data_IF_621847782263
#
_entry.id   IF_621847782263
#
_cell.length_a   1.000
_cell.length_b   1.000
_cell.length_c   1.000
_cell.angle_alpha   90.00
_cell.angle_beta   90.00
_cell.angle_gamma   90.00
#
_symmetry.space_group_name_H-M   'P 1'
#
loop_
_entity.id
_entity.type
_entity.pdbx_description
1 polymer ?
#
# COMPACT_ATOMS: atom_id res chain seq x y z
N UNK A 1 -20.92 18.90 27.82
CA UNK A 1 -19.77 17.83 27.83
C UNK A 1 -19.44 17.50 25.97
N UNK A 2 -20.33 17.37 25.67
CA UNK A 2 -20.03 16.38 24.28
C UNK A 2 -19.31 17.37 23.23
N UNK A 3 -19.57 18.26 23.01
CA UNK A 3 -18.57 19.28 21.92
C UNK A 3 -17.36 19.37 22.39
N UNK A 4 -16.94 19.38 23.89
CA UNK A 4 -15.57 19.46 23.71
C UNK A 4 -14.69 18.03 23.51
N UNK A 5 -14.95 16.96 23.75
CA UNK A 5 -14.22 15.68 23.28
C UNK A 5 -14.16 15.62 21.77
N UNK A 6 -15.25 15.96 21.02
CA UNK A 6 -15.38 15.85 19.46
C UNK A 6 -14.63 16.79 18.87
N UNK A 7 -14.75 18.02 19.31
CA UNK A 7 -13.58 19.41 19.10
C UNK A 7 -12.05 18.45 19.40
N UNK A 8 -11.94 17.97 20.53
CA UNK A 8 -10.17 17.68 20.93
C UNK A 8 -9.77 16.67 19.60
N UNK A 9 -10.75 15.92 19.28
CA UNK A 9 -10.79 14.92 18.13
C UNK A 9 -10.68 14.98 16.51
N UNK A 10 -11.15 16.15 16.57
CA UNK A 10 -11.44 17.11 15.37
C UNK A 10 -9.81 17.90 15.34
N UNK A 11 -9.31 18.16 16.49
CA UNK A 11 -7.94 18.98 16.21
C UNK A 11 -6.61 18.32 16.15
N UNK A 12 -6.93 17.33 16.67
CA UNK A 12 -5.88 16.13 17.03
C UNK A 12 -5.70 15.52 15.22
N UNK A 13 -6.67 15.09 14.63
CA UNK A 13 -7.07 14.78 13.34
C UNK A 13 -6.26 15.75 12.53
N UNK A 14 -6.62 17.10 12.47
CA UNK A 14 -6.19 17.89 11.83
C UNK A 14 -4.65 18.08 11.93
N UNK A 15 -4.29 18.45 13.03
CA UNK A 15 -2.99 17.99 13.71
C UNK A 15 -2.00 17.00 13.38
N UNK A 16 -2.66 15.67 13.46
CA UNK A 16 -2.20 14.30 12.55
C UNK A 16 -1.98 14.14 11.43
N UNK A 17 -3.06 15.06 10.36
CA UNK A 17 -2.77 15.17 9.03
C UNK A 17 -1.75 15.71 8.71
N UNK A 18 -1.86 16.97 9.07
CA UNK A 18 -0.65 18.03 8.85
C UNK A 18 0.95 17.60 9.30
N UNK A 19 1.10 16.96 10.24
CA UNK A 19 2.71 16.60 11.04
C UNK A 19 3.08 15.77 9.77
N UNK A 20 2.03 14.38 10.09
CA UNK A 20 1.99 13.72 8.64
C UNK A 20 2.17 14.06 7.10
N UNK A 21 1.61 14.87 7.12
CA UNK A 21 2.01 15.20 5.42
C UNK A 21 3.50 16.40 5.38
N UNK A 22 4.03 17.42 6.54
CA UNK A 22 4.81 17.52 6.96
C UNK A 22 6.26 16.78 7.12
N UNK A 23 6.32 15.51 7.72
CA UNK A 23 6.90 14.69 8.31
C UNK A 23 7.58 13.95 6.52
N UNK A 24 6.72 13.45 6.36
CA UNK A 24 6.43 12.52 4.75
C UNK A 24 7.12 13.54 3.97
N UNK A 25 7.02 14.81 3.42
CA UNK A 25 7.37 15.23 2.59
C UNK A 25 9.25 15.66 2.99
N UNK A 26 9.13 16.10 4.61
CA UNK A 26 10.66 16.20 4.95
C UNK A 26 11.51 14.82 4.60
N UNK A 27 11.09 13.90 4.88
CA UNK A 27 11.67 12.79 4.73
C UNK A 27 12.18 12.54 3.31
N UNK A 28 10.85 12.46 2.63
CA UNK A 28 10.91 12.13 1.10
C UNK A 28 12.09 13.25 0.38
N UNK A 29 12.03 14.30 0.49
CA UNK A 29 12.91 15.25 0.31
C UNK A 29 14.48 15.35 0.97
N UNK A 30 14.65 14.66 1.72
CA UNK A 30 16.15 14.16 2.45
C UNK A 30 16.09 12.61 1.90
N UNK A 31 15.34 11.78 1.63
CA UNK A 31 16.06 10.71 0.92
C UNK A 31 16.16 10.50 -0.46
N UNK A 32 15.30 11.36 -1.24
CA UNK A 32 16.05 11.56 -2.31
C UNK A 32 17.25 12.53 -2.38
N UNK A 33 17.86 13.01 -1.61
CA UNK A 33 19.42 13.84 -1.84
C UNK A 33 20.10 12.18 -1.09
N UNK A 34 19.79 11.69 -0.20
CA UNK A 34 20.70 10.99 0.37
C UNK A 34 19.66 9.88 0.88
N UNK A 35 19.57 8.85 -0.18
CA UNK A 35 19.32 7.16 0.28
C UNK A 35 19.76 6.38 1.40
N UNK A 36 18.43 5.69 2.17
CA UNK A 36 18.57 5.35 3.46
C UNK A 36 19.44 4.39 3.67
N UNK A 37 19.61 3.76 2.63
CA UNK A 37 20.77 2.59 2.41
C UNK A 37 21.17 2.62 1.30
N UNK A 38 22.12 1.97 0.60
CA UNK A 38 22.78 2.31 -0.46
C UNK A 38 22.61 3.36 -1.47
N UNK A 39 22.28 3.25 -2.88
CA UNK A 39 22.06 4.44 -3.70
C UNK A 39 21.14 4.51 -4.22
N UNK A 40 21.11 5.54 -5.15
CA UNK A 40 19.54 5.92 -5.77
C UNK A 40 19.32 4.60 -6.36
N UNK A 41 19.55 3.98 -7.48
CA UNK A 41 19.72 2.61 -8.13
C UNK A 41 19.26 1.41 -7.43
N UNK A 42 19.44 1.23 -6.27
CA UNK A 42 18.22 0.18 -5.58
C UNK A 42 17.16 0.63 -5.03
N UNK A 43 17.07 1.93 -5.15
CA UNK A 43 15.66 2.75 -5.09
C UNK A 43 15.32 2.85 -6.11
N UNK A 44 15.28 2.08 -7.55
CA UNK A 44 14.80 2.57 -8.66
C UNK A 44 14.04 1.05 -9.32
N UNK A 45 12.63 1.56 -10.03
CA UNK A 45 12.06 0.39 -10.88
C UNK A 45 11.42 0.49 -11.46
N UNK A 46 11.55 -0.27 -12.22
CA UNK A 46 10.50 0.00 -13.71
C UNK A 46 9.31 -0.25 -13.85
N UNK A 47 8.22 1.05 -14.43
CA UNK A 47 6.96 0.81 -13.92
C UNK A 47 6.60 0.32 -15.06
N UNK A 48 5.27 0.07 -14.91
CA UNK A 48 3.89 -0.31 -16.12
C UNK A 48 4.31 0.20 -17.57
N UNK A 49 5.04 1.63 -17.53
CA UNK A 49 5.17 2.01 -19.07
C UNK A 49 6.68 1.54 -19.48
N UNK A 50 7.22 0.84 -18.60
CA UNK A 50 8.79 0.69 -18.88
C UNK A 50 9.55 2.11 -18.28
N UNK A 51 9.08 3.10 -17.76
CA UNK A 51 9.91 4.15 -16.98
C UNK A 51 10.80 3.91 -15.75
N UNK A 52 11.53 4.22 -15.51
CA UNK A 52 11.96 4.46 -14.27
C UNK A 52 11.33 5.50 -12.99
N UNK A 53 10.90 4.70 -12.05
CA UNK A 53 10.63 5.20 -10.95
C UNK A 53 11.41 5.03 -9.67
N UNK A 54 11.28 6.16 -8.51
CA UNK A 54 12.23 5.55 -7.19
C UNK A 54 10.94 5.50 -6.43
N UNK A 55 11.66 3.95 -5.15
CA UNK A 55 10.67 3.71 -4.01
C UNK A 55 10.86 4.43 -3.14
N UNK A 56 11.62 5.42 -3.08
CA UNK A 56 11.65 6.38 -2.18
C UNK A 56 10.73 6.87 -1.36
N UNK A 57 9.48 7.01 -2.13
CA UNK A 57 8.29 7.67 -1.52
C UNK A 57 7.68 6.57 -0.37
N UNK A 58 7.78 5.17 -0.44
CA UNK A 58 7.36 4.16 0.35
C UNK A 58 8.58 4.56 1.77
N UNK A 59 9.50 4.53 1.93
CA UNK A 59 10.19 4.65 2.96
C UNK A 59 9.78 6.10 3.79
N UNK A 60 9.72 7.37 2.56
CA UNK A 60 9.12 8.47 3.07
C UNK A 60 7.68 8.90 4.04
N UNK A 61 7.09 7.77 3.48
CA UNK A 61 5.72 7.37 3.98
C UNK A 61 5.84 6.69 5.42
N UNK A 62 7.10 5.84 5.52
CA UNK A 62 7.00 4.82 6.56
C UNK A 62 7.72 5.95 7.57
N UNK A 63 9.01 6.55 7.79
CA UNK A 63 9.71 7.38 8.04
C UNK A 63 8.93 8.43 8.78
N UNK A 64 8.04 9.19 7.74
CA UNK A 64 7.32 10.49 8.24
C UNK A 64 5.85 10.12 8.92
N UNK A 65 5.25 8.97 9.11
CA UNK A 65 4.52 8.33 9.68
C UNK A 65 4.43 7.61 11.36
N UNK A 66 5.69 6.91 11.03
CA UNK A 66 6.26 6.69 12.42
C UNK A 66 6.22 8.10 13.27
N UNK A 67 7.42 8.81 12.57
CA UNK A 67 8.12 10.07 13.50
C UNK A 67 6.42 10.71 13.84
N UNK A 68 5.74 10.87 13.06
CA UNK A 68 4.52 12.35 13.15
C UNK A 68 3.43 11.31 14.29
N UNK A 69 3.37 10.22 14.29
CA UNK A 69 2.57 9.57 15.39
C UNK A 69 3.31 9.75 16.99
N UNK A 70 4.72 9.86 16.68
CA UNK A 70 5.23 9.83 18.58
C UNK A 70 4.94 11.56 18.21
N UNK A 71 4.52 12.47 18.11
CA UNK A 71 4.57 13.64 18.48
C UNK A 71 3.05 14.42 18.16
N UNK A 72 1.89 13.28 17.56
CA UNK A 72 0.76 13.94 17.03
C UNK A 72 0.01 13.70 18.68
N UNK A 73 -0.90 14.83 18.94
CA UNK A 73 -1.60 14.82 20.29
C UNK A 73 -2.20 14.28 20.35
N UNK A 74 -3.21 13.69 21.01
CA UNK A 74 -4.68 12.58 21.52
C UNK A 74 -4.02 11.21 21.17
N UNK A 75 -2.48 10.66 21.04
CA UNK A 75 -2.53 9.54 21.45
C UNK A 75 -1.62 8.77 22.62
N UNK A 76 -1.90 7.86 23.10
CA UNK A 76 -1.16 7.54 24.46
C UNK A 76 -0.19 6.65 24.00
N UNK A 77 0.63 6.15 25.07
CA UNK A 77 1.90 5.69 24.77
C UNK A 77 1.53 4.48 23.89
N UNK A 78 0.53 3.92 24.70
CA UNK A 78 0.76 2.67 24.07
C UNK A 78 0.06 2.31 22.50
N UNK A 79 -0.70 3.53 22.07
CA UNK A 79 -1.11 3.78 20.63
C UNK A 79 0.46 4.13 19.86
N UNK A 80 0.83 5.27 20.40
CA UNK A 80 2.56 5.84 19.99
C UNK A 80 3.53 4.27 19.61
N UNK A 81 3.45 3.46 20.57
CA UNK A 81 4.03 2.38 20.53
C UNK A 81 4.14 1.27 19.37
N UNK A 82 2.41 1.10 19.54
CA UNK A 82 1.83 0.75 18.29
C UNK A 82 1.79 0.87 17.18
N UNK A 83 1.83 2.49 16.83
CA UNK A 83 1.87 2.36 15.55
C UNK A 83 3.37 2.96 14.84
N UNK A 84 4.05 3.19 15.56
CA UNK A 84 5.64 3.05 15.60
C UNK A 84 5.81 1.59 15.25
N UNK A 85 5.40 0.19 15.77
CA UNK A 85 5.74 -0.79 15.73
C UNK A 85 4.93 -1.36 14.63
N UNK A 86 4.09 -0.78 14.04
CA UNK A 86 2.75 -0.87 13.04
C UNK A 86 3.66 -0.01 11.47
N UNK A 87 3.93 0.70 11.82
CA UNK A 87 5.12 1.54 10.64
C UNK A 87 6.21 0.80 10.13
N UNK A 88 6.59 0.63 11.33
CA UNK A 88 8.40 0.16 10.94
C UNK A 88 8.38 -1.12 10.63
N UNK A 89 7.80 -2.14 11.63
CA UNK A 89 7.91 -3.59 10.85
C UNK A 89 7.18 -3.76 9.45
N UNK A 90 5.69 -3.54 9.28
CA UNK A 90 5.30 -3.08 7.57
C UNK A 90 6.06 -2.53 6.64
N UNK A 91 6.96 -1.90 7.08
CA UNK A 91 7.87 -0.94 6.43
C UNK A 91 9.23 -1.60 5.89
N UNK A 92 9.87 -2.08 7.30
CA UNK A 92 11.03 -3.16 6.96
C UNK A 92 10.73 -4.17 6.27
N UNK A 93 9.56 -4.71 6.86
CA UNK A 93 9.44 -6.20 5.73
C UNK A 93 9.04 -5.83 4.45
N UNK A 94 8.07 -5.05 3.80
CA UNK A 94 7.54 -4.63 2.56
C UNK A 94 8.82 -4.12 1.82
N UNK A 95 9.84 -3.36 2.32
CA UNK A 95 10.96 -2.88 1.99
C UNK A 95 12.31 -3.66 1.62
N UNK A 96 12.43 -4.37 2.85
CA UNK A 96 13.09 -5.71 2.57
C UNK A 96 12.41 -6.44 1.41
N UNK A 97 11.03 -7.14 0.79
CA UNK A 97 10.86 -7.88 -0.25
C UNK A 97 11.28 -6.52 -1.53
N UNK A 98 10.90 -5.09 -1.26
CA UNK A 98 11.19 -4.79 -2.55
C UNK A 98 12.70 -4.47 -2.99
N UNK A 99 13.31 -4.70 -2.14
CA UNK A 99 14.83 -4.49 -2.23
C UNK A 99 15.77 -5.89 -2.77
N UNK A 100 15.50 -7.21 -2.32
CA UNK A 100 15.69 -8.71 -2.47
C UNK A 100 14.91 -9.65 -2.52
N UNK A 101 13.42 -9.04 -3.23
CA UNK A 101 12.38 -10.06 -3.72
C UNK A 101 13.12 -10.69 -4.70
N UNK A 102 12.59 -11.96 -5.28
CA UNK A 102 12.88 -12.37 -6.59
C UNK A 102 11.41 -13.00 -6.90
N UNK A 103 11.24 -12.94 -8.45
CA UNK A 103 10.09 -13.07 -9.36
C UNK A 103 9.97 -14.69 -9.46
N UNK A 104 10.16 -15.51 -9.17
CA UNK A 104 10.05 -16.85 -8.96
C UNK A 104 9.19 -17.86 -8.53
N UNK A 105 8.17 -17.06 -7.15
CA UNK A 105 6.94 -17.32 -6.75
C UNK A 105 6.07 -16.72 -6.72
N UNK A 106 4.70 -16.60 -7.20
CA UNK A 106 3.89 -15.52 -7.05
C UNK A 106 2.74 -16.52 -6.40
N UNK A 107 1.74 -15.36 -5.74
CA UNK A 107 0.96 -15.70 -4.88
C UNK A 107 1.28 -17.01 -3.80
N UNK A 108 0.33 -16.86 -3.09
CA UNK A 108 0.05 -18.26 -1.66
C UNK A 108 0.42 -19.54 -1.72
N UNK A 109 0.09 -20.01 -2.98
CA UNK A 109 0.37 -21.48 -3.45
C UNK A 109 2.01 -21.66 -4.00
N UNK A 110 2.62 -20.45 -4.81
CA UNK A 110 4.07 -20.65 -4.81
C UNK A 110 4.76 -20.43 -3.43
N UNK A 111 4.38 -19.69 -2.49
CA UNK A 111 5.15 -19.66 -1.21
C UNK A 111 4.74 -20.32 -0.46
N UNK A 112 3.59 -21.30 -0.35
CA UNK A 112 3.52 -22.55 0.47
C UNK A 112 4.27 -23.43 -0.91
N UNK A 113 4.28 -23.84 -1.31
CA UNK A 113 5.07 -24.39 -2.37
C UNK A 113 6.63 -24.80 -1.79
N UNK A 114 7.20 -23.60 -2.02
CA UNK A 114 8.37 -23.07 -1.98
C UNK A 114 9.06 -23.28 -0.42
N UNK A 115 8.04 -22.73 0.70
CA UNK A 115 8.31 -23.68 2.21
C UNK A 115 8.52 -25.19 2.31
N UNK A 116 7.42 -25.84 1.55
CA UNK A 116 7.51 -27.16 1.50
C UNK A 116 8.52 -27.93 0.97
N UNK A 117 9.26 -27.15 0.23
CA UNK A 117 10.96 -27.23 -0.36
C UNK A 117 11.65 -27.00 0.78
N UNK A 118 11.29 -26.20 1.35
CA UNK A 118 12.43 -25.43 2.69
C UNK A 118 12.85 -24.44 1.92
N UNK A 119 12.50 -24.01 1.27
CA UNK A 119 12.70 -22.59 0.33
C UNK A 119 12.23 -21.52 0.99
N UNK A 120 12.85 -20.64 2.05
CA UNK A 120 12.84 -19.59 2.58
C UNK A 120 12.55 -18.24 1.16
N UNK A 121 11.49 -17.86 0.87
CA UNK A 121 11.36 -16.74 -0.17
C UNK A 121 11.17 -15.58 0.72
N UNK A 122 11.63 -13.98 0.33
CA UNK A 122 11.14 -12.89 0.73
C UNK A 122 9.54 -12.47 1.20
N UNK A 123 9.21 -13.06 0.04
CA UNK A 123 7.73 -13.22 0.27
C UNK A 123 7.16 -13.91 1.86
N UNK A 124 7.69 -14.90 2.28
CA UNK A 124 7.50 -15.94 2.88
C UNK A 124 8.00 -14.86 4.51
N UNK A 125 9.03 -14.08 4.53
CA UNK A 125 9.74 -13.41 5.97
C UNK A 125 8.97 -12.57 5.53
N UNK A 126 8.31 -11.66 5.03
CA UNK A 126 7.36 -10.80 4.82
C UNK A 126 5.70 -10.64 5.06
N UNK A 127 5.14 -11.57 5.05
CA UNK A 127 4.09 -12.48 5.23
C UNK A 127 4.54 -13.10 7.01
N UNK A 128 5.29 -13.55 7.38
CA UNK A 128 5.59 -13.72 9.00
C UNK A 128 5.74 -12.24 9.51
N UNK A 129 6.71 -11.56 9.43
CA UNK A 129 7.11 -10.43 9.73
C UNK A 129 5.79 -9.22 10.10
N UNK A 130 4.85 -8.97 9.04
CA UNK A 130 3.94 -8.29 9.26
C UNK A 130 2.71 -8.83 9.51
N UNK A 131 2.37 -10.22 10.23
CA UNK A 131 1.89 -10.93 10.74
C UNK A 131 1.98 -10.79 12.19
N UNK A 132 3.39 -11.16 12.40
CA UNK A 132 4.04 -10.91 13.88
C UNK A 132 3.89 -9.61 14.34
N UNK A 133 4.29 -8.48 13.62
CA UNK A 133 4.30 -6.92 13.89
C UNK A 133 3.00 -6.63 14.12
N UNK A 134 2.07 -6.92 13.22
CA UNK A 134 0.32 -6.64 13.14
C UNK A 134 -0.40 -7.09 14.43
N UNK A 135 -0.15 -8.56 14.74
CA UNK A 135 -0.06 -9.19 16.51
C UNK A 135 0.26 -8.44 17.43
N UNK A 136 1.49 -8.32 17.65
CA UNK A 136 2.47 -7.29 18.74
C UNK A 136 1.82 -6.31 18.91
N UNK A 137 1.20 -5.21 17.83
CA UNK A 137 0.79 -3.81 17.76
C UNK A 137 -0.99 -3.97 18.25
N UNK A 138 -1.54 -5.02 17.90
CA UNK A 138 -2.83 -5.32 18.32
C UNK A 138 -3.14 -5.22 19.91
N UNK A 139 -1.91 -6.09 20.22
CA UNK A 139 -1.35 -6.30 21.92
C UNK A 139 -1.15 -5.15 22.72
N UNK A 140 -0.63 -4.46 22.24
CA UNK A 140 -0.03 -2.94 22.46
C UNK A 140 -1.35 -2.10 22.61
N UNK A 141 -2.10 -2.04 22.06
CA UNK A 141 -3.02 -1.16 21.29
C UNK A 141 -4.10 -1.54 22.49
N UNK A 142 -4.95 -2.81 22.33
CA UNK A 142 -5.76 -3.21 23.34
C UNK A 142 -5.37 -4.68 24.37
N UNK A 143 -4.34 -4.75 25.04
CA UNK A 143 -4.27 -5.95 25.67
C UNK A 143 -5.16 -6.95 26.15
N UNK A 144 -5.08 -7.81 26.05
CA UNK A 144 -5.74 -9.35 26.26
C UNK A 144 -6.24 -9.55 27.71
N UNK A 145 -7.26 -9.96 27.75
CA UNK A 145 -7.68 -10.44 29.38
C UNK A 145 -9.07 -11.53 29.01
N UNK A 146 -8.20 -12.88 29.40
CA UNK A 146 -8.90 -14.33 29.08
C UNK A 146 -8.60 -14.69 28.07
N UNK A 147 -9.20 -15.71 27.93
CA UNK A 147 -9.60 -16.43 26.48
C UNK A 147 -9.80 -15.36 25.21
N UNK A 148 -10.86 -15.02 25.65
CA UNK A 148 -11.76 -14.40 24.47
C UNK A 148 -11.05 -12.72 24.27
N UNK A 149 -10.03 -12.72 24.97
CA UNK A 149 -9.67 -11.30 24.81
C UNK A 149 -8.71 -11.57 23.93
N UNK A 150 -7.34 -12.91 24.15
CA UNK A 150 -6.61 -13.43 23.16
C UNK A 150 -7.31 -13.14 21.63
N UNK A 151 -8.05 -13.95 22.02
CA UNK A 151 -8.89 -14.28 20.02
C UNK A 151 -9.30 -12.60 19.99
N UNK A 152 -9.77 -12.02 20.39
CA UNK A 152 -9.48 -10.40 19.96
C UNK A 152 -8.13 -9.76 19.48
N UNK A 153 -7.31 -10.18 19.96
CA UNK A 153 -6.23 -9.67 19.69
C UNK A 153 -5.81 -10.71 18.06
N UNK A 154 -5.77 -11.76 18.60
CA UNK A 154 -5.84 -12.61 17.16
C UNK A 154 -6.52 -11.84 15.79
N UNK A 155 -7.40 -11.87 15.91
CA UNK A 155 -8.38 -11.07 15.07
C UNK A 155 -8.34 -9.62 14.42
N UNK A 156 -7.28 -8.64 15.76
CA UNK A 156 -7.41 -7.46 15.11
C UNK A 156 -5.86 -7.53 14.10
N UNK A 157 -4.91 -8.40 15.27
CA UNK A 157 -3.52 -8.75 14.32
C UNK A 157 -3.48 -8.89 13.14
N UNK A 158 -4.75 -9.71 12.59
CA UNK A 158 -5.25 -10.64 11.25
C UNK A 158 -5.63 -9.32 10.36
N UNK A 159 -6.43 -8.36 10.95
CA UNK A 159 -6.86 -6.77 10.52
C UNK A 159 -5.78 -6.09 9.65
N UNK A 160 -5.14 -6.08 11.01
CA UNK A 160 -3.62 -5.23 10.95
C UNK A 160 -3.10 -5.44 9.53
N UNK A 161 -2.44 -6.91 9.82
CA UNK A 161 -1.51 -7.89 8.60
C UNK A 161 -2.64 -7.88 7.23
N UNK A 162 -3.82 -8.17 7.14
CA UNK A 162 -4.44 -8.10 6.02
C UNK A 162 -4.80 -6.89 5.55
N UNK A 163 -4.75 -5.83 5.99
CA UNK A 163 -4.84 -4.41 5.35
C UNK A 163 -3.44 -4.32 4.54
N UNK A 164 -2.62 -4.25 5.41
CA UNK A 164 -1.25 -4.19 4.86
C UNK A 164 -1.19 -4.61 3.58
N UNK A 165 -1.62 -6.05 3.67
CA UNK A 165 -1.39 -7.02 2.44
C UNK A 165 -2.28 -6.45 1.32
N UNK A 166 -3.58 -6.28 1.56
CA UNK A 166 -5.04 -5.32 0.53
C UNK A 166 -4.32 -4.48 0.33
N UNK A 167 -3.73 -3.37 0.94
CA UNK A 167 -2.75 -2.16 0.24
C UNK A 167 -1.61 -2.37 -0.99
N UNK A 168 -1.35 -2.73 -0.14
CA UNK A 168 -0.06 -4.17 -1.62
C UNK A 168 -0.62 -4.43 -2.76
N UNK A 169 -1.58 -5.23 -2.39
CA UNK A 169 -2.71 -6.18 -3.76
C UNK A 169 -2.46 -4.50 -4.47
N UNK A 170 -3.15 -3.88 -3.91
CA UNK A 170 -3.40 -1.99 -4.85
C UNK A 170 -2.57 -1.26 -5.47
N UNK A 171 -1.41 -1.55 -4.59
CA UNK A 171 -0.16 -0.59 -5.66
C UNK A 171 0.94 -1.17 -6.77
N UNK A 172 -0.24 -1.48 -7.88
CA UNK A 172 0.09 -2.03 -8.92
C UNK A 172 0.06 -0.71 -10.25
N UNK A 173 -0.56 0.06 -9.58
CA UNK A 173 -0.54 1.29 -10.38
C UNK A 173 -0.72 3.16 -9.58
N UNK A 174 0.23 3.73 -10.59
CA UNK A 174 -0.06 5.21 -9.54
C UNK A 174 -0.55 5.72 -9.18
N UNK A 175 -0.33 5.93 -7.91
CA UNK A 175 -1.46 6.44 -6.65
C UNK A 175 -2.51 5.65 -6.15
N UNK A 176 -2.96 4.41 -6.85
CA UNK A 176 -3.62 3.11 -6.40
C UNK A 176 -3.87 2.93 -5.47
N UNK A 177 -3.03 2.39 -4.32
CA UNK A 177 -2.48 2.61 -3.18
C UNK A 177 -3.08 3.01 -2.14
N UNK A 178 -2.59 4.73 -2.07
CA UNK A 178 -3.04 5.80 -1.91
C UNK A 178 -4.54 5.79 -1.84
N UNK A 179 -5.29 5.82 -3.03
CA UNK A 179 -6.67 6.05 -3.18
C UNK A 179 -7.20 5.47 -2.70
N UNK A 180 -6.91 4.09 -2.51
CA UNK A 180 -7.92 3.21 -2.48
C UNK A 180 -7.44 3.55 -0.64
N UNK A 181 -6.71 3.45 0.55
CA UNK A 181 -6.22 4.36 1.32
C UNK A 181 -6.98 5.29 1.92
N UNK A 182 -6.92 6.22 0.41
CA UNK A 182 -7.90 7.86 1.40
C UNK A 182 -9.50 7.32 1.05
N UNK A 183 -10.18 6.22 0.30
CA UNK A 183 -11.24 6.18 0.55
C UNK A 183 -11.58 5.16 1.79
N UNK A 184 -10.66 4.14 1.72
CA UNK A 184 -11.26 3.55 3.46
C UNK A 184 -10.84 4.75 4.49
N UNK A 185 -10.15 5.32 4.64
CA UNK A 185 -9.19 5.81 5.99
C UNK A 185 -10.44 7.19 6.33
N UNK A 186 -10.46 7.96 5.44
CA UNK A 186 -11.15 9.21 5.37
C UNK A 186 -12.84 9.14 6.20
N UNK A 187 -13.43 7.59 5.53
CA UNK A 187 -14.83 7.64 6.52
C UNK A 187 -14.07 7.18 7.98
N UNK A 188 -13.37 6.44 7.70
CA UNK A 188 -12.62 6.09 9.06
C UNK A 188 -12.76 7.03 9.92
N UNK A 189 -11.94 8.65 9.55
CA UNK A 189 -11.57 9.53 9.72
C UNK A 189 -12.63 10.31 10.58
N UNK A 190 -13.48 10.95 10.03
CA UNK A 190 -14.88 11.11 10.09
C UNK A 190 -15.67 10.65 10.96
N UNK A 191 -15.65 9.60 10.97
CA UNK A 191 -16.17 8.49 12.05
C UNK A 191 -15.82 8.46 13.57
N UNK A 192 -14.71 8.69 13.79
CA UNK A 192 -13.55 8.62 14.71
C UNK A 192 -13.31 10.36 15.54
N UNK A 193 -13.57 11.01 13.92
CA UNK A 193 -12.98 12.96 14.43
C UNK A 193 -14.44 13.20 15.26
N UNK A 194 -16.03 12.74 14.68
CA UNK A 194 -17.15 13.11 15.28
C UNK A 194 -17.73 12.20 16.46
N UNK A 195 -17.21 10.99 17.12
CA UNK A 195 -17.60 10.24 18.17
C UNK A 195 -16.63 10.61 19.21
N UNK A 196 -17.20 10.12 20.97
CA UNK A 196 -17.26 10.30 21.95
C UNK A 196 -15.91 8.86 21.83
N UNK A 197 -15.03 9.72 22.63
CA UNK A 197 -13.37 8.68 22.41
C UNK A 197 -12.53 8.57 21.66
N UNK A 198 -13.27 8.58 20.25
CA UNK A 198 -12.53 8.61 19.02
C UNK A 198 -11.24 9.65 19.00
N UNK A 199 -10.87 9.96 19.84
CA UNK A 199 -9.43 10.79 19.28
C UNK A 199 -8.07 9.81 19.10
N UNK A 200 -7.74 8.55 19.83
CA UNK A 200 -7.04 8.00 19.56
C UNK A 200 -7.12 7.29 17.61
N UNK A 201 -8.49 6.98 17.62
CA UNK A 201 -8.33 6.31 16.39
C UNK A 201 -8.53 7.35 15.27
N UNK A 202 -8.70 9.43 15.50
CA UNK A 202 -8.84 9.80 14.51
C UNK A 202 -7.37 9.95 14.10
N UNK A 203 -6.52 10.43 15.56
CA UNK A 203 -5.22 11.04 15.02
C UNK A 203 -4.08 9.34 14.63
N UNK A 204 -4.49 8.17 14.90
CA UNK A 204 -3.93 6.96 13.93
C UNK A 204 -4.27 6.98 12.62
N UNK A 205 -5.62 7.22 12.18
CA UNK A 205 -6.08 7.43 11.36
C UNK A 205 -5.27 8.66 9.96
N UNK A 206 -5.81 9.77 11.00
CA UNK A 206 -4.93 11.34 10.25
C UNK A 206 -3.74 11.20 9.66
N UNK A 207 -2.78 10.93 10.56
CA UNK A 207 -1.13 10.71 10.72
C UNK A 207 -0.98 9.87 9.20
N UNK A 208 -1.43 8.92 8.83
CA UNK A 208 -1.24 8.27 7.35
C UNK A 208 -1.94 8.24 6.23
N UNK A 209 -2.91 9.48 6.49
CA UNK A 209 -3.45 9.97 5.40
C UNK A 209 -2.91 11.04 4.80
N UNK A 210 -2.61 12.07 5.89
CA UNK A 210 -1.58 13.29 5.83
C UNK A 210 -0.43 13.22 5.24
N UNK A 211 0.35 11.86 5.73
CA UNK A 211 1.56 11.07 4.99
C UNK A 211 0.89 11.11 3.15
N UNK A 212 0.16 9.84 3.07
CA UNK A 212 -0.24 9.49 1.54
C UNK A 212 -0.64 10.74 0.83
N UNK A 213 -1.67 11.45 1.00
CA UNK A 213 -1.90 12.70 0.55
C UNK A 213 -0.51 13.41 -0.13
N UNK A 214 0.52 13.69 0.80
CA UNK A 214 0.98 14.42 0.73
C UNK A 214 1.97 14.45 -0.55
N UNK A 215 1.93 12.60 -0.03
CA UNK A 215 3.34 12.36 -1.55
C UNK A 215 2.54 11.83 -2.80
N UNK A 216 1.29 11.94 -2.86
CA UNK A 216 0.67 11.30 -3.93
C UNK A 216 0.78 12.30 -5.57
N UNK A 217 1.24 13.23 -5.41
CA UNK A 217 1.44 14.16 -6.34
C UNK A 217 3.10 13.07 -7.60
N UNK A 218 4.02 12.49 -6.36
CA UNK A 218 4.81 12.65 -7.02
C UNK A 218 4.20 10.68 -7.66
N UNK A 219 3.45 10.05 -6.85
CA UNK A 219 3.36 8.86 -7.34
C UNK A 219 2.21 9.16 -8.47
N UNK A 220 1.23 9.92 -8.68
CA UNK A 220 0.51 10.10 -9.83
C UNK A 220 1.04 10.54 -11.11
N UNK A 221 2.66 11.24 -10.70
CA UNK A 221 3.05 11.87 -11.68
C UNK A 221 4.21 10.58 -12.38
N UNK A 222 4.07 9.24 -11.62
CA UNK A 222 5.18 8.69 -12.22
C UNK A 222 6.45 8.71 -12.28
N UNK A 223 6.87 9.52 -10.49
CA UNK A 223 8.04 9.81 -10.72
C UNK A 223 8.18 9.29 -9.42
N UNK A 224 7.32 8.77 -8.22
CA UNK A 224 8.00 7.49 -7.42
C UNK A 224 6.80 6.30 -7.29
N UNK A 225 6.94 5.82 -6.72
CA UNK A 225 5.67 4.55 -5.99
C UNK A 225 6.12 4.20 -4.65
N UNK A 226 5.06 4.48 -4.00
CA UNK A 226 5.08 3.43 -2.49
C UNK A 226 5.58 2.09 -2.73
N UNK A 227 5.69 1.22 -3.26
CA UNK A 227 6.39 0.16 -3.18
C UNK A 227 5.55 -0.67 -2.46
N UNK A 228 5.91 -2.14 -1.61
CA UNK A 228 5.53 -2.74 -0.68
C UNK A 228 5.96 -1.85 0.53
N UNK A 229 7.18 -1.45 0.58
CA UNK A 229 7.85 -0.95 2.15
C UNK A 229 6.33 0.20 2.51
N UNK A 230 5.96 1.03 1.21
CA UNK A 230 4.96 2.03 1.51
C UNK A 230 3.56 1.94 1.63
N UNK A 231 3.28 1.07 0.99
CA UNK A 231 1.95 -0.08 0.72
C UNK A 231 1.30 -0.66 1.83
N UNK A 232 2.40 -1.29 2.02
CA UNK A 232 1.76 -2.06 3.46
C UNK A 232 1.95 -1.42 5.05
N UNK A 233 2.64 -0.15 4.83
CA UNK A 233 2.94 0.49 6.10
C UNK A 233 1.30 1.41 6.04
N UNK A 234 0.98 2.08 4.93
CA UNK A 234 -0.30 2.62 5.17
C UNK A 234 -1.35 1.73 4.91
N UNK A 235 -1.22 0.78 4.83
CA UNK A 235 -2.58 -0.33 5.31
C UNK A 235 -2.71 -0.83 6.58
N UNK A 236 -1.55 -1.38 7.06
CA UNK A 236 -1.17 -1.56 8.63
C UNK A 236 -1.87 -0.57 9.82
N UNK A 237 -1.39 0.53 9.69
CA UNK A 237 -1.55 2.02 10.19
C UNK A 237 -3.10 1.85 9.74
N UNK A 238 -3.79 2.04 8.66
CA UNK A 238 -5.30 2.38 8.57
C UNK A 238 -5.97 1.12 9.26
N UNK A 239 -5.30 -0.08 9.56
CA UNK A 239 -5.73 -1.47 9.96
C UNK A 239 -6.21 -1.21 11.66
N UNK A 240 -4.84 -0.52 11.99
CA UNK A 240 -4.19 -0.30 13.34
C UNK A 240 -5.65 0.91 13.73
N UNK A 241 -6.13 1.78 13.20
CA UNK A 241 -6.84 2.90 13.49
C UNK A 241 -8.31 2.37 13.25
N UNK A 242 -8.56 1.22 12.21
CA UNK A 242 -9.64 0.30 12.57
C UNK A 242 -9.94 -0.11 13.47
N UNK A 243 -8.92 -1.07 14.11
CA UNK A 243 -9.36 -1.66 15.28
C UNK A 243 -9.11 -0.95 16.28
N UNK A 244 -8.87 0.25 16.48
CA UNK A 244 -8.60 0.92 17.67
C UNK A 244 -10.37 1.96 17.55
N UNK A 245 -10.86 1.70 16.14
CA UNK A 245 -12.11 2.37 16.08
C UNK A 245 -13.57 1.52 16.33
N UNK A 246 -13.44 0.42 15.94
CA UNK A 246 -14.48 -0.32 15.18
C UNK A 246 -14.98 -0.90 16.33
N UNK A 247 -15.67 -1.44 16.82
CA UNK A 247 -17.10 -2.42 17.62
C UNK A 247 -16.78 -4.02 16.95
N UNK A 248 -16.53 -4.97 18.18
CA UNK A 248 -16.03 -6.47 17.64
C UNK A 248 -17.09 -7.31 16.37
N UNK A 249 -18.21 -6.32 16.23
CA UNK A 249 -19.20 -6.98 14.74
C UNK A 249 -18.33 -6.30 13.41
N UNK A 250 -18.46 -4.65 13.39
CA UNK A 250 -17.42 -3.89 12.33
C UNK A 250 -16.00 -4.51 12.13
N UNK A 251 -15.49 -4.48 13.13
CA UNK A 251 -13.80 -5.34 13.00
C UNK A 251 -14.29 -6.53 12.36
N UNK A 252 -14.85 -7.80 12.92
CA UNK A 252 -15.09 -9.21 12.03
C UNK A 252 -15.32 -8.68 10.53
N UNK A 253 -16.35 -8.27 10.41
CA UNK A 253 -16.80 -7.70 9.23
C UNK A 253 -15.85 -6.91 8.29
N UNK A 254 -14.60 -6.06 8.66
CA UNK A 254 -14.12 -5.35 8.18
C UNK A 254 -13.09 -6.45 7.73
N UNK A 255 -12.22 -7.59 8.61
CA UNK A 255 -11.67 -8.60 8.43
C UNK A 255 -12.09 -9.29 7.34
N UNK A 256 -13.61 -9.63 7.51
CA UNK A 256 -13.81 -10.58 6.63
C UNK A 256 -13.57 -9.93 4.74
N UNK A 257 -14.37 -8.55 4.68
CA UNK A 257 -13.87 -8.11 3.65
C UNK A 257 -12.40 -8.13 3.27
N UNK A 258 -11.55 -8.15 3.99
CA UNK A 258 -10.04 -8.43 3.49
C UNK A 258 -9.81 -9.01 3.40
N UNK A 259 -9.66 -10.48 3.35
CA UNK A 259 -9.83 -11.72 3.94
C UNK A 259 -10.53 -12.30 2.34
N UNK A 260 -11.54 -11.85 2.10
CA UNK A 260 -12.73 -11.96 0.70
C UNK A 260 -11.97 -11.40 -0.45
N UNK A 261 -11.49 -10.43 -0.57
CA UNK A 261 -10.59 -9.49 -1.62
C UNK A 261 -9.12 -9.75 -1.86
N UNK A 262 -8.61 -10.24 -0.82
CA UNK A 262 -7.36 -11.18 -0.75
C UNK A 262 -7.58 -12.31 -1.51
N UNK A 263 -8.47 -13.39 -1.22
CA UNK A 263 -9.04 -14.47 -1.88
C UNK A 263 -9.53 -14.01 -2.89
N UNK A 264 -9.99 -12.95 -3.22
CA UNK A 264 -10.55 -13.30 -4.71
C UNK A 264 -9.22 -12.59 -5.75
N UNK A 265 -7.80 -11.89 -4.78
CA UNK A 265 -6.88 -11.24 -6.10
C UNK A 265 -6.25 -12.65 -6.78
N UNK A 266 -6.37 -13.73 -5.76
CA UNK A 266 -5.61 -14.73 -6.36
C UNK A 266 -6.11 -15.64 -7.97
N UNK A 267 -7.51 -15.20 -8.47
CA UNK A 267 -8.43 -15.65 -9.22
C UNK A 267 -8.54 -14.64 -9.96
N UNK A 268 -8.92 -13.26 -9.50
CA UNK A 268 -9.18 -11.98 -10.38
C UNK A 268 -7.95 -11.14 -10.30
N UNK A 269 -7.75 -10.14 -11.61
CA UNK A 269 -6.68 -9.12 -11.58
C UNK A 269 -8.07 -7.82 -11.05
N UNK A 270 -7.80 -7.57 -9.95
CA UNK A 270 -7.96 -6.14 -9.96
C UNK A 270 -8.16 -4.88 -10.64
N UNK A 271 -6.89 -5.04 -11.09
CA UNK A 271 -6.52 -4.03 -12.65
C UNK A 271 -7.60 -4.36 -13.72
N UNK A 272 -7.90 -5.63 -13.74
CA UNK A 272 -8.55 -5.79 -15.05
C UNK A 272 -10.42 -5.46 -14.23
N UNK A 273 -10.81 -5.95 -12.92
CA UNK A 273 -11.83 -5.48 -12.61
C UNK A 273 -11.95 -3.69 -12.98
N UNK A 274 -11.06 -2.75 -11.89
CA UNK A 274 -11.26 -1.46 -12.00
C UNK A 274 -11.52 -1.03 -13.17
N UNK A 275 -10.26 -1.54 -14.91
CA UNK A 275 -10.68 -0.93 -15.62
C UNK A 275 -11.96 -1.22 -16.38
N UNK A 276 -12.42 -2.67 -15.89
CA UNK A 276 -13.97 -2.40 -17.05
C UNK A 276 -15.23 -1.98 -16.11
N UNK A 277 -15.16 -1.70 -15.33
CA UNK A 277 -16.25 -0.62 -14.73
C UNK A 277 -15.72 0.92 -14.51
N UNK A 278 -16.55 1.32 -15.28
CA UNK A 278 -16.33 3.08 -16.14
C UNK A 278 -16.28 3.96 -14.89
N UNK A 279 -17.05 3.79 -13.72
CA UNK A 279 -16.93 4.50 -12.44
C UNK A 279 -15.79 4.21 -11.43
N UNK A 280 -14.90 2.87 -11.02
CA UNK A 280 -13.78 2.45 -10.69
C UNK A 280 -12.77 2.99 -11.66
N UNK A 281 -13.23 3.10 -13.11
CA UNK A 281 -11.24 3.14 -13.50
C UNK A 281 -12.00 4.67 -13.84
N UNK A 282 -12.58 5.50 -14.01
CA UNK A 282 -12.44 6.79 -13.83
C UNK A 282 -12.16 7.10 -12.69
N UNK A 283 -12.56 7.22 -11.21
CA UNK A 283 -11.12 7.29 -9.89
C UNK A 283 -10.57 6.66 -10.35
N UNK A 284 -9.33 5.08 -10.88
CA UNK A 284 -8.31 5.21 -10.89
C UNK A 284 -7.56 5.56 -11.85
N UNK A 285 -8.08 6.41 -13.06
CA UNK A 285 -7.21 7.40 -13.95
C UNK A 285 -7.51 8.52 -13.13
N UNK A 286 -7.98 9.25 -12.27
CA UNK A 286 -8.35 10.66 -11.77
C UNK A 286 -6.93 11.27 -11.35
N UNK A 287 -6.01 12.10 -12.04
CA UNK A 287 -4.98 12.66 -11.75
C UNK A 287 -3.37 11.54 -12.14
N UNK A 288 -3.63 11.13 -13.32
CA UNK A 288 -2.96 9.77 -13.70
C UNK A 288 -2.35 10.34 -14.84
N UNK A 289 -1.32 10.35 -15.21
CA UNK A 289 -0.55 10.94 -16.86
C UNK A 289 -1.75 10.13 -17.67
N UNK A 290 -1.92 10.99 -18.80
CA UNK A 290 -2.66 10.37 -19.78
C UNK A 290 -2.40 8.83 -20.32
N UNK A 291 -3.16 7.96 -21.04
CA UNK A 291 -2.40 6.93 -21.91
C UNK A 291 -1.54 7.33 -22.65
N UNK A 292 -0.06 6.50 -22.53
CA UNK A 292 0.70 6.48 -24.30
C UNK A 292 0.03 5.92 -25.24
N UNK A 293 -0.22 6.34 -25.97
CA UNK A 293 -0.59 6.09 -27.58
C UNK A 293 -0.23 4.63 -27.66
N UNK A 294 -0.72 3.56 -28.22
CA UNK A 294 0.09 2.01 -28.65
C UNK A 294 0.71 2.40 -29.62
N UNK A 295 2.22 1.95 -29.08
CA UNK A 295 2.56 2.22 -30.79
C UNK A 295 2.68 1.70 -31.34
N UNK A 296 1.96 2.00 -32.87
CA UNK A 296 1.50 1.11 -34.03
C UNK A 296 2.43 0.36 -34.54
N UNK A 297 2.62 -1.19 -34.02
CA UNK A 297 3.93 -1.81 -34.97
C UNK A 297 4.38 -1.23 -36.51
N UNK A 298 5.50 -0.86 -37.02
CA UNK A 298 5.64 -0.63 -38.47
C UNK A 298 5.28 -1.44 -38.72
N UNK A 299 4.01 -1.21 -39.46
CA UNK A 299 3.58 -1.64 -40.45
C UNK A 299 4.22 -2.68 -41.54
N UNK A 300 4.98 -4.43 -41.27
CA UNK A 300 4.93 -4.83 -42.23
C UNK A 300 5.41 -4.66 -43.84
N UNK A 301 5.85 -4.26 -44.27
CA UNK A 301 6.37 -3.61 -45.49
C UNK A 301 5.67 -5.00 -46.66
N UNK A 302 4.65 -4.44 -46.88
CA UNK A 302 4.41 -5.79 -47.95
C UNK A 302 5.36 -6.17 -48.92
N UNK A 303 6.43 -7.56 -48.65
CA UNK A 303 6.43 -8.40 -49.37
C UNK A 303 5.31 -8.98 -50.81
N UNK A 304 5.62 -7.96 -51.00
CA UNK A 304 4.42 -8.35 -52.64
C UNK A 304 4.79 -7.58 -54.01
N UNK A 305 5.90 -7.65 -54.53
CA UNK A 305 6.25 -7.04 -55.69
C UNK A 305 6.35 -8.88 -56.51
N UNK A 306 5.76 -9.17 -57.21
CA UNK A 306 5.70 -10.16 -57.67
C UNK A 306 6.58 -10.12 -59.06
N UNK A 307 7.32 -10.73 -59.48
CA UNK A 307 7.98 -10.73 -60.84
C UNK A 307 7.12 -11.30 -61.66
N UNK A 308 7.12 -10.30 -62.77
CA UNK A 308 6.19 -11.23 -63.96
C UNK A 308 7.02 -12.14 -64.77
N UNK A 309 6.42 -13.21 -65.07
CA UNK A 309 6.57 -14.42 -65.53
C UNK A 309 6.65 -13.58 -67.44
N UNK A 310 7.86 -14.00 -67.78
CA UNK A 310 8.23 -13.70 -68.94
C UNK A 310 8.63 -14.97 -69.85
N UNK A 311 8.08 -15.91 -70.77
CA UNK A 311 8.13 -16.26 -72.27
C UNK A 311 9.50 -17.61 -72.12
N UNK A 312 9.75 -18.41 -72.51
CA UNK A 312 10.26 -19.18 -72.91
C UNK A 312 10.67 -18.83 -74.62
N UNK A 313 11.77 -18.76 -75.17
CA UNK A 313 12.43 -19.03 -76.38
C UNK A 313 13.53 -20.00 -76.37
N UNK A 314 13.72 -21.22 -77.26
CA UNK A 314 14.42 -21.61 -77.65
C UNK A 314 15.36 -21.38 -78.41
N UNK A 315 16.70 -21.69 -78.03
CA UNK A 315 17.63 -22.32 -79.48
C UNK A 315 19.49 -22.44 -79.15
N UNK A 316 20.07 -23.08 -79.47
CA UNK A 316 21.23 -23.59 -80.19
C UNK A 316 22.62 -23.47 -79.34
N UNK A 317 23.04 -24.60 -79.11
CA UNK A 317 24.55 -25.13 -79.35
C UNK A 317 25.17 -25.34 -77.65
#
# INVERSE_FOLDING_TARGET
MANRSSRGALTGAVIGAAVGAIAARAAYAAFRRRPPIGGAKDWSRTNHRGEQVTLLEGTALVTGAGAAAVITPGLSLRHRAAALLTAAGAGLFGTYDDLYGTTSSKGFKGHLAALARGEITSGAVKIAGIGATGLAAAALAAPAKGVGGALGVLADGALIAGSANLANLFDLRPGRAIKVGLLAGVPLLAASAGSRGGRSAAALAAVPLGAAAALLPEDLGERAMLGDGGANALGALLGLAAVTRLNRPARLAALGVVAALTAASEKVSFTKVIAANPVLNWLDMLGRRPPQPQAVPPAAAKAGQAAPAGKASAEQV
#
